data_IF_984429852929
#
_entry.id   IF_984429852929
#
_cell.length_a   1.000
_cell.length_b   1.000
_cell.length_c   1.000
_cell.angle_alpha   90.00
_cell.angle_beta   90.00
_cell.angle_gamma   90.00
#
_symmetry.space_group_name_H-M   'P 1'
#
loop_
_entity.id
_entity.type
_entity.pdbx_description
1 polymer ?
#
# COMPACT_ATOMS: atom_id res chain seq x y z
N UNK A 1 -5.55 27.65 -16.07
CA UNK A 1 -5.79 26.52 -15.28
C UNK A 1 -4.50 26.18 -15.03
N UNK A 2 -4.56 26.14 -13.64
CA UNK A 2 -3.51 25.82 -12.81
C UNK A 2 -3.34 24.76 -13.06
N UNK A 3 -1.84 24.03 -13.15
CA UNK A 3 -1.75 22.57 -12.49
C UNK A 3 -1.56 22.38 -11.38
N UNK A 4 -2.71 21.66 -10.67
CA UNK A 4 -2.63 21.33 -9.29
C UNK A 4 -1.07 20.35 -8.33
N UNK A 5 -0.80 21.63 -7.76
CA UNK A 5 0.76 21.17 -7.27
C UNK A 5 0.37 19.23 -6.81
N UNK A 6 0.75 18.58 -7.53
CA UNK A 6 1.26 17.38 -6.53
C UNK A 6 2.79 17.69 -5.73
N UNK A 7 2.18 18.18 -5.30
CA UNK A 7 2.91 18.26 -3.66
C UNK A 7 3.37 17.19 -2.98
N UNK A 8 4.41 16.47 -3.22
CA UNK A 8 4.84 14.95 -2.31
C UNK A 8 4.93 15.94 -1.09
N UNK A 9 4.53 15.78 -0.03
CA UNK A 9 4.79 16.19 1.56
C UNK A 9 6.41 16.15 1.90
N UNK A 10 6.89 16.84 1.56
CA UNK A 10 8.35 17.06 2.59
C UNK A 10 8.13 16.87 3.91
N UNK A 11 7.73 15.98 4.68
CA UNK A 11 8.43 16.43 6.36
C UNK A 11 8.75 15.40 6.23
N UNK A 12 10.02 14.46 6.24
CA UNK A 12 11.05 13.67 6.34
C UNK A 12 10.89 13.99 8.06
N UNK A 13 10.43 13.14 8.52
CA UNK A 13 10.71 13.44 10.04
C UNK A 13 11.54 11.58 9.95
N UNK A 14 12.64 11.82 10.95
CA UNK A 14 13.41 10.67 11.36
C UNK A 14 12.54 9.41 11.27
N UNK A 15 12.61 8.53 10.51
CA UNK A 15 12.09 7.60 10.51
C UNK A 15 10.85 6.89 9.10
N UNK A 16 10.83 7.62 8.64
CA UNK A 16 9.88 7.64 7.16
C UNK A 16 10.89 7.03 6.10
N UNK A 17 10.45 5.44 6.01
CA UNK A 17 11.34 5.12 4.35
C UNK A 17 9.81 4.73 3.73
N UNK A 18 10.09 5.57 2.26
CA UNK A 18 9.13 5.57 1.15
C UNK A 18 10.30 4.32 0.04
N UNK A 19 9.21 3.63 -0.28
CA UNK A 19 8.96 2.65 -1.26
C UNK A 19 8.38 2.57 -2.61
N UNK A 20 8.49 2.86 -3.42
CA UNK A 20 7.79 3.32 -4.57
C UNK A 20 8.88 2.70 -5.65
N UNK A 21 7.73 1.91 -6.26
CA UNK A 21 7.75 0.72 -7.68
C UNK A 21 6.63 0.87 -8.44
N UNK A 22 7.07 1.96 -10.10
CA UNK A 22 6.37 1.72 -10.83
C UNK A 22 6.59 1.03 -12.06
N UNK A 23 6.25 0.40 -13.06
CA UNK A 23 6.64 0.58 -14.87
C UNK A 23 5.08 -0.30 -15.22
N UNK A 24 4.75 0.68 -16.10
CA UNK A 24 4.12 0.05 -17.25
C UNK A 24 4.18 0.55 -19.04
N UNK A 25 4.07 -0.11 -20.14
CA UNK A 25 3.89 -0.37 -20.85
C UNK A 25 3.90 -1.63 -21.92
N UNK A 26 3.10 -2.83 -20.74
CA UNK A 26 3.11 -4.13 -21.37
C UNK A 26 3.69 -4.92 -20.01
N UNK A 27 4.47 -4.39 -18.89
CA UNK A 27 5.09 -5.26 -17.86
C UNK A 27 4.74 -4.58 -16.67
N UNK A 28 3.42 -4.23 -16.28
CA UNK A 28 3.01 -3.95 -15.05
C UNK A 28 3.44 -4.27 -13.54
N UNK A 29 3.72 -3.37 -12.89
CA UNK A 29 3.35 -3.29 -12.07
C UNK A 29 3.62 -1.98 -11.03
N UNK A 30 2.35 -1.60 -10.73
CA UNK A 30 2.19 -0.31 -10.17
C UNK A 30 2.07 -0.16 -8.13
N UNK A 31 3.10 -0.06 -8.02
CA UNK A 31 3.30 -0.23 -6.41
C UNK A 31 3.70 1.74 -5.45
N UNK A 32 2.75 1.92 -4.74
CA UNK A 32 3.34 2.95 -3.82
C UNK A 32 3.17 2.70 -2.52
N UNK A 33 4.64 2.75 -1.98
CA UNK A 33 4.56 2.37 -0.79
C UNK A 33 4.66 3.53 0.46
N UNK A 34 4.08 3.80 1.28
CA UNK A 34 4.74 4.63 2.70
C UNK A 34 5.12 3.88 3.76
N UNK A 35 6.47 3.96 4.53
CA UNK A 35 6.50 3.38 5.18
C UNK A 35 7.19 3.99 6.39
N UNK A 36 6.58 4.41 7.50
CA UNK A 36 7.18 4.95 8.96
C UNK A 36 8.02 3.78 9.46
N UNK A 37 9.46 3.57 9.57
CA UNK A 37 10.04 2.48 10.38
C UNK A 37 9.93 2.62 11.79
N UNK A 38 9.64 3.21 12.52
CA UNK A 38 8.69 2.99 13.71
C UNK A 38 7.09 2.52 13.55
N UNK A 39 6.34 2.96 13.06
CA UNK A 39 4.91 2.80 12.79
C UNK A 39 4.62 1.63 12.33
N UNK A 40 5.50 1.44 10.82
CA UNK A 40 5.01 0.27 10.45
C UNK A 40 4.89 1.39 8.85
N UNK A 41 3.77 0.88 7.97
CA UNK A 41 3.56 1.49 6.71
C UNK A 41 2.01 1.23 6.14
N UNK A 42 1.66 2.04 5.09
CA UNK A 42 0.57 1.41 4.10
C UNK A 42 1.29 1.36 2.73
N UNK A 43 0.97 0.53 1.99
CA UNK A 43 1.44 0.06 0.75
C UNK A 43 0.19 0.17 -0.27
N UNK A 44 0.07 0.83 -1.63
CA UNK A 44 -1.05 0.83 -2.29
C UNK A 44 -0.50 0.44 -3.65
N UNK A 45 -1.74 -0.53 -4.29
CA UNK A 45 -1.32 -1.09 -5.53
C UNK A 45 -2.65 -0.58 -6.30
N UNK A 46 -2.21 0.09 -7.43
CA UNK A 46 -3.54 0.94 -8.43
C UNK A 46 -3.31 0.53 -9.58
N UNK A 47 -4.54 -0.05 -10.40
CA UNK A 47 -4.69 0.23 -11.76
C UNK A 47 -3.86 0.94 -12.52
N UNK A 48 -4.03 0.62 -13.82
CA UNK A 48 -3.46 1.77 -14.88
C UNK A 48 -4.32 3.03 -15.17
N UNK A 49 -5.46 2.97 -14.54
CA UNK A 49 -6.18 4.31 -14.78
C UNK A 49 -6.02 5.34 -13.14
N UNK A 50 -5.19 4.76 -12.54
CA UNK A 50 -4.50 5.17 -11.15
C UNK A 50 -5.65 4.82 -10.44
N UNK A 51 -6.78 4.23 -10.77
CA UNK A 51 -7.22 3.64 -9.04
C UNK A 51 -6.53 3.27 -8.28
N UNK A 52 -6.94 2.83 -6.75
CA UNK A 52 -6.67 1.97 -5.77
C UNK A 52 -7.21 0.51 -6.12
N UNK A 53 -6.24 -0.41 -6.43
CA UNK A 53 -6.59 -1.38 -6.43
C UNK A 53 -6.52 -2.23 -4.75
N UNK A 54 -5.59 -1.80 -4.24
CA UNK A 54 -5.76 -2.72 -3.15
C UNK A 54 -4.94 -1.21 -2.01
N UNK A 55 -5.01 -2.01 -0.36
CA UNK A 55 -4.50 -0.97 0.45
C UNK A 55 -4.15 -1.75 1.40
N UNK A 56 -2.92 -2.67 1.74
CA UNK A 56 -2.00 -3.27 2.73
C UNK A 56 -1.67 -2.24 3.45
N UNK A 57 -1.77 -2.94 4.89
CA UNK A 57 -1.30 -2.36 6.23
C UNK A 57 0.21 -3.09 6.39
N UNK A 58 1.44 -2.70 6.82
CA UNK A 58 2.55 -3.02 6.79
C UNK A 58 3.07 -3.01 8.38
N UNK A 59 3.65 -3.57 8.71
CA UNK A 59 4.44 -3.54 10.28
C UNK A 59 6.11 -3.85 10.08
N UNK A 60 6.86 -3.17 10.76
CA UNK A 60 8.58 -3.44 10.83
C UNK A 60 8.86 -4.74 11.35
N UNK A 61 9.58 -5.67 11.26
CA UNK A 61 9.67 -7.15 11.78
C UNK A 61 11.07 -6.81 12.54
N UNK A 62 11.03 -6.47 13.77
CA UNK A 62 12.83 -6.01 13.93
C UNK A 62 13.83 -7.52 13.55
N UNK A 63 13.21 -8.75 13.91
CA UNK A 63 14.38 -10.22 13.80
C UNK A 63 14.74 -9.78 12.78
N UNK A 64 13.48 -9.65 11.60
CA UNK A 64 14.17 -10.23 10.04
C UNK A 64 14.66 -8.81 9.40
N UNK A 65 14.46 -7.73 10.01
CA UNK A 65 14.68 -6.66 9.99
C UNK A 65 14.12 -5.74 8.04
N UNK A 66 12.42 -6.48 8.15
CA UNK A 66 11.90 -5.88 7.46
C UNK A 66 10.64 -5.61 7.62
N UNK A 67 9.78 -5.35 6.76
CA UNK A 67 8.46 -5.11 6.79
C UNK A 67 7.60 -6.25 5.65
N UNK A 68 6.37 -6.53 6.71
CA UNK A 68 5.57 -7.45 6.12
C UNK A 68 4.18 -6.86 6.12
N UNK A 69 3.33 -7.23 5.63
CA UNK A 69 1.81 -7.15 5.44
C UNK A 69 1.23 -7.70 6.53
N UNK A 70 0.51 -6.51 7.10
CA UNK A 70 0.31 -6.79 8.81
C UNK A 70 -0.92 -6.17 8.78
N UNK A 71 -2.35 -6.81 9.62
CA UNK A 71 -3.56 -6.28 9.55
C UNK A 71 -4.38 -6.03 8.40
N UNK A 72 -5.35 -5.46 8.39
CA UNK A 72 -6.96 -5.51 7.06
C UNK A 72 -6.08 -4.67 6.02
N UNK A 73 -5.74 -5.78 5.28
CA UNK A 73 -5.71 -5.34 3.65
C UNK A 73 -7.61 -5.37 3.09
N UNK A 74 -7.49 -4.23 2.40
CA UNK A 74 -8.57 -3.43 1.38
C UNK A 74 -8.32 -3.81 -0.20
N UNK A 75 -9.05 -4.82 -0.85
CA UNK A 75 -8.78 -4.53 -1.88
C UNK A 75 -10.35 -3.96 -2.26
N UNK A 76 -10.61 -3.29 -3.22
CA UNK A 76 -11.18 -2.49 -4.26
C UNK A 76 -11.67 -2.65 -5.75
N UNK A 77 -12.92 -2.50 -6.33
CA UNK A 77 -13.20 -2.80 -7.45
C UNK A 77 -12.89 -1.35 -8.03
N UNK A 78 -13.79 -1.35 -9.28
CA UNK A 78 -12.94 0.05 -9.78
C UNK A 78 -14.03 1.19 -9.68
N UNK A 79 -14.91 0.92 -9.18
CA UNK A 79 -15.72 1.73 -8.56
C UNK A 79 -15.00 2.48 -7.20
N UNK A 80 -14.37 1.98 -6.51
CA UNK A 80 -13.38 2.21 -5.62
C UNK A 80 -14.46 1.46 -3.98
N UNK A 81 -15.70 0.77 -4.18
CA UNK A 81 -15.94 -0.10 -3.32
C UNK A 81 -14.44 -0.92 -2.78
N UNK A 82 -14.89 -1.62 -1.45
CA UNK A 82 -14.25 -2.58 -0.96
C UNK A 82 -15.00 -3.82 -1.27
N UNK A 83 -14.14 -4.78 -1.88
CA UNK A 83 -14.55 -6.29 -2.46
C UNK A 83 -14.43 -7.15 -1.70
N UNK A 84 -13.41 -6.67 -1.04
CA UNK A 84 -13.09 -7.88 -0.04
C UNK A 84 -11.67 -7.08 0.84
N UNK A 85 -11.81 -7.72 2.21
CA UNK A 85 -10.42 -7.58 2.95
C UNK A 85 -10.31 -8.83 3.38
N UNK A 86 -8.68 -9.09 3.41
CA UNK A 86 -7.76 -9.63 3.92
C UNK A 86 -6.64 -9.61 5.08
N UNK A 87 -7.00 -9.96 5.65
CA UNK A 87 -6.31 -9.90 7.59
C UNK A 87 -5.11 -10.78 7.39
N UNK A 88 -3.83 -9.98 7.45
CA UNK A 88 -2.67 -11.11 7.47
C UNK A 88 -2.03 -10.72 9.14
N UNK A 89 -0.95 -12.17 9.07
CA UNK A 89 -0.51 -11.96 10.39
C UNK A 89 1.50 -12.27 9.76
N UNK A 90 2.08 -11.17 9.95
CA UNK A 90 3.32 -11.28 9.63
C UNK A 90 3.92 -11.61 7.56
N UNK A 91 2.71 -11.31 6.91
CA UNK A 91 2.94 -11.52 5.39
C UNK A 91 2.04 -12.95 5.28
N UNK A 92 1.66 -13.61 6.23
CA UNK A 92 0.94 -14.87 6.24
C UNK A 92 -0.69 -14.21 6.07
N UNK A 93 -1.05 -14.32 4.64
CA UNK A 93 -2.55 -14.06 5.01
C UNK A 93 -3.11 -15.51 6.08
N UNK A 94 -4.28 -14.84 6.90
CA UNK A 94 -4.83 -15.49 8.14
C UNK A 94 -6.34 -16.09 8.15
N UNK A 95 -6.90 -14.95 7.16
CA UNK A 95 -8.40 -14.53 6.59
C UNK A 95 -8.57 -13.92 5.34
N UNK A 96 -9.76 -14.20 5.02
CA UNK A 96 -10.79 -13.49 3.52
C UNK A 96 -11.95 -12.98 4.20
N UNK A 97 -12.27 -11.99 3.79
CA UNK A 97 -13.54 -11.83 3.93
C UNK A 97 -13.78 -10.89 2.73
N UNK A 98 -15.08 -11.64 1.71
CA UNK A 98 -15.51 -11.07 0.83
C UNK A 98 -16.86 -9.71 1.50
N UNK A 99 -16.88 -8.67 0.36
CA UNK A 99 -18.00 -8.06 0.93
C UNK A 99 -18.91 -8.40 -0.54
N UNK A 100 -20.20 -8.14 0.08
CA UNK A 100 -21.69 -7.85 -1.27
C UNK A 100 -21.92 -6.96 -2.46
#
# INVERSE_FOLDING_TARGET
MTAGNCGLWRSTKPGYLTQQTHYLRDGAVVITSSFDVQAGGTGYIVNDDGSIRAKVPYRFSPEQKEYFAHGNAEYYDLDGTVEKIVEFQNGVETKETTKP
#
